data_IF_063286843856
#
_entry.id   IF_063286843856
#
_cell.length_a   1.000
_cell.length_b   1.000
_cell.length_c   1.000
_cell.angle_alpha   90.00
_cell.angle_beta   90.00
_cell.angle_gamma   90.00
#
_symmetry.space_group_name_H-M   'P 1'
#
loop_
_entity.id
_entity.type
_entity.pdbx_description
1 polymer ?
#
# COMPACT_ATOMS: atom_id res chain seq x y z
N UNK A 1 14.52 9.36 -1.51
CA UNK A 1 13.66 9.36 -2.50
C UNK A 1 12.58 8.04 -2.29
N UNK A 2 13.44 6.99 -2.09
CA UNK A 2 12.39 5.68 -0.99
C UNK A 2 11.58 6.10 -0.02
N UNK A 3 11.25 7.12 1.01
CA UNK A 3 10.16 7.10 1.33
C UNK A 3 9.52 7.83 1.72
N UNK A 4 9.48 9.01 -0.03
CA UNK A 4 8.32 9.61 -0.13
C UNK A 4 7.17 8.59 -1.64
N UNK A 5 8.20 7.54 -2.25
CA UNK A 5 7.54 6.95 -2.13
C UNK A 5 7.27 5.39 -1.98
N UNK A 6 7.57 5.23 -0.69
CA UNK A 6 6.97 4.02 0.52
C UNK A 6 5.35 5.17 1.05
N UNK A 7 5.49 5.74 1.23
CA UNK A 7 4.33 6.73 2.03
C UNK A 7 3.51 6.60 0.36
N UNK A 8 3.46 7.25 -0.84
CA UNK A 8 2.67 7.45 -1.66
C UNK A 8 2.09 5.55 -1.95
N UNK A 9 2.82 4.91 -1.76
CA UNK A 9 2.26 3.56 -2.19
C UNK A 9 0.93 3.00 -0.85
N UNK A 10 1.52 3.56 0.48
CA UNK A 10 0.97 3.29 1.69
C UNK A 10 -0.48 3.72 1.68
N UNK A 11 -0.50 4.99 1.13
CA UNK A 11 -1.62 6.13 1.44
C UNK A 11 -2.51 5.34 0.07
N UNK A 12 -1.94 4.42 -0.76
CA UNK A 12 -2.68 4.17 -2.01
C UNK A 12 -3.54 2.89 -1.94
N UNK A 13 -2.92 1.72 -0.71
CA UNK A 13 -2.89 0.39 -0.25
C UNK A 13 -3.91 0.67 0.90
N UNK A 14 -3.93 1.76 1.68
CA UNK A 14 -4.46 1.70 3.11
C UNK A 14 -5.63 2.83 2.79
N UNK A 15 -4.93 3.81 2.32
CA UNK A 15 -6.61 4.93 2.71
C UNK A 15 -7.34 5.26 1.23
N UNK A 16 -6.87 4.80 0.25
CA UNK A 16 -7.67 4.90 -0.96
C UNK A 16 -8.10 3.77 -1.67
N UNK A 17 -7.68 2.39 -0.89
CA UNK A 17 -8.24 1.22 -1.01
C UNK A 17 -9.43 0.69 -0.28
N UNK A 18 -10.47 1.40 -0.61
CA UNK A 18 -12.10 0.81 0.36
C UNK A 18 -12.43 -0.52 -0.08
N UNK A 19 -12.76 -1.05 1.16
CA UNK A 19 -13.41 -2.57 1.05
C UNK A 19 -14.09 -3.43 -0.19
N UNK A 20 -15.01 -2.15 -0.89
CA UNK A 20 -15.74 -2.09 -2.53
C UNK A 20 -14.65 -2.26 -2.85
N UNK A 21 -13.60 -1.89 -3.57
CA UNK A 21 -12.08 -1.85 -4.34
C UNK A 21 -11.49 -2.85 -4.15
N UNK A 22 -11.23 -3.40 -2.84
CA UNK A 22 -10.95 -4.46 -2.58
C UNK A 22 -11.41 -6.31 -3.00
N UNK A 23 -12.95 -6.30 -3.14
CA UNK A 23 -13.73 -6.92 -3.45
C UNK A 23 -14.05 -6.74 -5.14
N UNK A 24 -13.37 -5.85 -5.46
CA UNK A 24 -13.17 -5.57 -6.75
C UNK A 24 -12.52 -6.01 -7.54
N UNK A 25 -11.29 -6.49 -7.34
CA UNK A 25 -10.03 -6.37 -7.48
C UNK A 25 -9.87 -7.77 -8.05
N UNK A 26 -10.78 -8.93 -7.79
CA UNK A 26 -11.26 -9.95 -8.58
C UNK A 26 -11.36 -9.77 -10.15
N UNK A 27 -11.42 -8.97 -10.41
CA UNK A 27 -11.85 -8.18 -12.15
C UNK A 27 -10.39 -7.19 -12.61
N UNK A 28 -10.41 -7.36 -13.64
CA UNK A 28 -9.47 -6.38 -14.35
C UNK A 28 -9.50 -5.23 -13.95
N UNK A 29 -10.80 -4.34 -14.26
CA UNK A 29 -11.11 -2.96 -13.97
C UNK A 29 -10.89 -2.95 -12.68
N UNK A 30 -11.21 -3.38 -11.31
CA UNK A 30 -10.91 -3.35 -10.06
C UNK A 30 -9.34 -3.54 -9.66
N UNK A 31 -8.98 -4.12 -10.38
CA UNK A 31 -6.66 -4.22 -10.68
C UNK A 31 -6.74 -2.97 -11.33
N UNK A 32 -6.93 -2.58 -12.29
CA UNK A 32 -6.67 -0.97 -12.78
C UNK A 32 -7.11 -0.20 -12.13
N UNK A 33 -8.16 0.05 -11.60
CA UNK A 33 -7.94 1.16 -10.57
C UNK A 33 -7.29 1.65 -9.37
N UNK A 34 -7.57 0.47 -9.24
CA UNK A 34 -6.12 0.46 -7.95
C UNK A 34 -4.96 0.38 -7.88
N UNK A 35 -4.36 0.16 -9.41
CA UNK A 35 -2.96 0.35 -9.91
C UNK A 35 -2.99 1.55 -10.26
N UNK A 36 -4.14 2.20 -10.57
CA UNK A 36 -4.34 3.98 -11.21
C UNK A 36 -4.53 4.49 -9.91
N UNK A 37 -4.79 4.17 -8.60
CA UNK A 37 -4.63 5.14 -7.55
C UNK A 37 -3.45 4.83 -7.00
N UNK A 38 -2.30 4.00 -7.45
CA UNK A 38 -0.92 4.04 -7.03
C UNK A 38 0.14 4.83 -7.72
N UNK A 39 -0.29 4.76 -9.41
CA UNK A 39 0.24 5.56 -9.72
C UNK A 39 0.27 6.91 -9.74
N UNK A 40 -1.31 7.58 -9.56
CA UNK A 40 -1.78 8.79 -9.64
C UNK A 40 -0.64 9.40 -7.80
N UNK A 41 -0.90 8.11 -6.54
CA UNK A 41 -0.38 8.95 -5.57
C UNK A 41 1.39 9.20 -5.91
N UNK A 42 1.75 8.37 -6.37
CA UNK A 42 3.22 8.79 -7.14
C UNK A 42 3.30 9.81 -7.67
N UNK A 43 2.83 9.87 -8.61
CA UNK A 43 2.78 11.03 -9.84
C UNK A 43 2.52 12.82 -8.80
N UNK A 44 1.32 12.29 -7.91
CA UNK A 44 1.44 13.84 -6.94
C UNK A 44 2.89 13.99 -6.45
N UNK A 45 3.58 13.21 -5.89
CA UNK A 45 4.93 13.61 -5.54
C UNK A 45 5.63 14.90 -6.19
N UNK A 46 5.50 14.55 -7.81
CA UNK A 46 5.96 15.81 -8.65
C UNK A 46 5.28 17.46 -8.23
N UNK A 47 4.41 17.19 -7.54
CA UNK A 47 3.73 18.59 -6.98
C UNK A 47 4.55 19.32 -6.08
N UNK A 48 5.24 18.80 -5.36
CA UNK A 48 6.02 18.91 -4.26
C UNK A 48 7.71 18.92 -4.71
N UNK A 49 7.35 17.68 -5.55
CA UNK A 49 9.09 18.02 -6.22
C UNK A 49 9.42 17.21 -7.46
N UNK A 50 8.94 18.61 -8.33
CA UNK A 50 9.34 18.26 -9.79
C UNK A 50 10.32 17.66 -10.34
N UNK A 51 11.00 17.00 -9.68
CA UNK A 51 12.38 16.24 -10.23
C UNK A 51 12.13 14.93 -10.26
N UNK A 52 11.03 14.48 -9.28
CA UNK A 52 10.53 13.29 -9.18
C UNK A 52 9.85 12.79 -10.67
N UNK A 53 9.24 13.68 -11.43
CA UNK A 53 8.16 13.39 -12.96
C UNK A 53 9.79 12.86 -13.82
N UNK A 54 10.80 13.17 -13.45
CA UNK A 54 11.90 12.35 -14.44
C UNK A 54 11.62 10.89 -14.23
N UNK A 55 11.41 9.96 -12.96
CA UNK A 55 11.03 8.82 -12.33
C UNK A 55 9.87 8.51 -12.96
N UNK A 56 9.04 9.24 -13.93
CA UNK A 56 7.81 8.62 -14.59
C UNK A 56 7.81 6.76 -15.08
N UNK A 57 9.20 6.10 -15.69
CA UNK A 57 9.29 4.95 -16.59
C UNK A 57 9.48 4.03 -14.80
N UNK A 58 10.09 4.51 -13.82
CA UNK A 58 10.18 3.56 -12.63
C UNK A 58 8.96 3.22 -11.80
N UNK A 59 8.21 4.22 -12.34
CA UNK A 59 6.89 5.06 -11.34
C UNK A 59 5.70 3.71 -12.01
N UNK A 60 5.48 3.74 -13.82
CA UNK A 60 4.96 2.42 -14.32
C UNK A 60 5.64 1.29 -14.17
N UNK A 61 6.77 0.95 -14.16
CA UNK A 61 7.41 -0.01 -13.61
C UNK A 61 6.72 -1.17 -12.13
N UNK A 62 6.80 0.36 -11.52
CA UNK A 62 6.51 -0.52 -9.66
C UNK A 62 4.66 -0.29 -9.72
N UNK A 63 3.87 0.26 -11.11
CA UNK A 63 2.27 0.29 -10.94
C UNK A 63 2.07 -1.14 -11.61
N UNK A 64 3.23 -1.65 -13.00
CA UNK A 64 2.89 -3.16 -13.33
C UNK A 64 3.13 -4.01 -12.75
N UNK A 65 4.55 -4.20 -11.66
CA UNK A 65 4.26 -5.27 -10.97
C UNK A 65 3.50 -4.92 -9.30
N UNK A 66 3.08 -4.04 -9.24
CA UNK A 66 1.92 -3.75 -8.20
C UNK A 66 0.66 -4.82 -8.94
N UNK A 67 -0.07 -3.97 -10.00
CA UNK A 67 -1.38 -4.71 -10.52
C UNK A 67 -1.00 -6.24 -10.56
N UNK A 68 0.20 -7.12 -11.36
CA UNK A 68 0.53 -8.13 -11.20
C UNK A 68 0.79 -8.66 -9.95
N UNK A 69 1.05 -8.70 -8.82
CA UNK A 69 1.39 -9.10 -7.46
C UNK A 69 0.19 -8.84 -6.95
N UNK A 70 -0.80 -8.21 -7.23
CA UNK A 70 -2.51 -7.79 -6.65
C UNK A 70 -3.07 -8.68 -7.31
N UNK A 71 -3.28 -9.19 -8.38
CA UNK A 71 -3.96 -10.47 -9.17
C UNK A 71 -3.24 -11.42 -8.75
N UNK A 72 -1.62 -11.62 -8.63
CA UNK A 72 -1.70 -13.26 -8.52
C UNK A 72 -2.29 -13.44 -6.75
N UNK A 73 -1.92 -11.91 -5.53
CA UNK A 73 -2.65 -12.39 -4.32
C UNK A 73 -4.31 -12.71 -4.64
N UNK A 74 -5.23 -12.38 -5.05
CA UNK A 74 -6.20 -12.54 -5.29
C UNK A 74 -6.88 -13.96 -5.99
N UNK A 75 -6.14 -14.03 -7.02
CA UNK A 75 -6.69 -15.31 -8.08
C UNK A 75 -5.36 -16.67 -7.41
N UNK A 76 -4.80 -16.47 -6.78
CA UNK A 76 -3.74 -17.57 -5.85
C UNK A 76 -3.49 -18.01 -4.91
N UNK A 77 -2.67 -16.31 -4.18
CA UNK A 77 -1.93 -16.40 -2.87
C UNK A 77 -3.07 -16.79 -2.13
N UNK A 78 -3.94 -16.00 -1.87
CA UNK A 78 -5.30 -16.26 -0.89
C UNK A 78 -6.21 -17.74 -0.78
N UNK A 79 -5.90 -18.67 -2.05
CA UNK A 79 -6.37 -20.13 -1.66
C UNK A 79 -5.27 -21.02 -1.16
N UNK A 80 -3.66 -20.75 -1.28
CA UNK A 80 -3.02 -21.30 -1.23
C UNK A 80 -2.26 -21.27 -0.35
N UNK A 81 -1.97 -19.86 0.47
CA UNK A 81 -1.16 -19.57 1.40
C UNK A 81 -2.23 -19.27 2.55
N UNK A 82 -1.90 -20.21 3.84
CA UNK A 82 -2.85 -20.23 5.10
C UNK A 82 -1.76 -19.59 6.30
N UNK A 83 -2.33 -19.41 7.47
CA UNK A 83 -3.51 -18.14 7.59
C UNK A 83 -3.36 -16.98 6.63
N UNK A 84 -4.21 -16.57 6.73
CA UNK A 84 -5.05 -15.39 5.88
C UNK A 84 -3.83 -13.89 5.92
N UNK A 85 -3.61 -13.48 7.52
CA UNK A 85 -2.45 -12.92 7.66
C UNK A 85 -1.04 -13.02 6.33
N UNK A 86 -0.96 -14.49 5.82
CA UNK A 86 0.78 -14.95 5.33
C UNK A 86 0.83 -13.98 3.69
N UNK A 87 -0.52 -14.40 3.22
CA UNK A 87 -0.33 -13.29 1.69
C UNK A 87 -0.05 -12.21 1.98
N UNK A 88 -1.33 -11.50 2.84
CA UNK A 88 -0.99 -10.06 3.53
C UNK A 88 0.47 -9.51 3.90
N UNK A 89 0.80 -10.16 4.22
CA UNK A 89 2.23 -9.70 4.83
C UNK A 89 3.48 -10.20 3.36
N UNK A 90 3.23 -11.11 3.11
CA UNK A 90 4.12 -11.55 1.60
C UNK A 90 3.97 -10.51 0.64
N UNK A 91 2.47 -10.36 0.47
CA UNK A 91 2.06 -9.12 -0.38
C UNK A 91 3.27 -7.91 -0.35
N UNK A 92 2.97 -7.43 1.43
CA UNK A 92 3.71 -6.30 1.95
C UNK A 92 5.34 -6.38 1.29
N UNK A 93 6.02 -7.28 1.40
CA UNK A 93 7.40 -7.72 1.06
C UNK A 93 7.34 -7.51 -0.27
N UNK A 94 6.58 -7.88 -1.17
CA UNK A 94 6.89 -8.10 -2.95
C UNK A 94 6.72 -6.46 -2.92
N UNK A 95 6.01 -5.60 -2.68
CA UNK A 95 6.06 -4.14 -2.98
C UNK A 95 6.80 -3.32 -2.56
N UNK A 96 7.26 -3.48 -1.12
CA UNK A 96 8.21 -2.54 -0.29
C UNK A 96 9.68 -2.96 -1.34
N UNK A 97 9.65 -4.25 -1.55
CA UNK A 97 11.07 -4.90 -2.21
C UNK A 97 11.28 -4.46 -3.63
N UNK A 98 9.71 -4.42 -4.16
CA UNK A 98 9.54 -3.62 -6.00
C UNK A 98 10.49 -2.24 -5.70
N UNK A 99 9.47 -1.19 -4.83
CA UNK A 99 10.03 0.09 -4.53
C UNK A 99 11.54 0.48 -4.19
N UNK A 100 12.16 -0.26 -3.31
CA UNK A 100 13.80 -0.50 -3.13
C UNK A 100 14.38 -0.75 -4.52
N UNK A 101 13.83 -1.80 -5.29
CA UNK A 101 14.84 -2.12 -5.91
C UNK A 101 14.80 -1.42 -7.81
N UNK A 102 13.56 -0.84 -7.92
CA UNK A 102 13.42 0.10 -9.02
C UNK A 102 13.84 1.25 -8.64
N UNK A 103 13.42 1.48 -7.93
CA UNK A 103 14.21 3.08 -7.32
C UNK A 103 16.03 3.02 -7.19
N UNK A 104 15.80 1.94 -6.49
CA UNK A 104 17.44 1.63 -6.28
C UNK A 104 18.64 1.82 -8.00
N UNK A 105 17.93 0.83 -8.11
CA UNK A 105 18.59 0.69 -10.05
C UNK A 105 17.94 2.11 -10.81
N UNK A 106 17.32 2.89 -10.04
CA UNK A 106 16.98 4.32 -11.20
C UNK A 106 17.96 5.09 -10.87
N UNK A 107 18.25 5.56 -9.24
CA UNK A 107 19.07 6.61 -8.32
C UNK A 107 20.26 6.55 -7.77
N UNK A 108 20.66 4.61 -7.97
CA UNK A 108 21.65 4.04 -6.96
C UNK A 108 21.49 4.45 -5.67
N UNK A 109 22.66 5.24 -4.78
CA UNK A 109 22.59 5.09 -3.13
C UNK A 109 22.01 6.17 -2.59
N UNK A 110 21.66 7.16 -4.16
CA UNK A 110 20.40 8.28 -3.56
C UNK A 110 18.97 7.84 -3.34
N UNK A 111 18.73 6.76 -3.79
CA UNK A 111 17.02 6.54 -3.45
C UNK A 111 16.96 6.35 -2.11
N UNK A 112 18.14 6.14 -1.11
CA UNK A 112 18.38 6.43 0.41
C UNK A 112 18.31 7.31 1.07
N UNK A 113 18.51 8.40 0.51
CA UNK A 113 18.94 9.79 1.07
C UNK A 113 17.67 10.42 1.83
N UNK A 114 17.91 10.57 3.52
CA UNK A 114 16.90 10.87 4.39
C UNK A 114 17.46 12.29 4.59
N UNK A 115 18.26 12.75 4.55
CA UNK A 115 18.92 14.58 4.91
C UNK A 115 17.37 15.82 3.95
N UNK A 116 16.60 15.31 2.94
CA UNK A 116 15.76 16.00 2.45
C UNK A 116 15.02 15.95 3.50
N UNK A 117 13.94 17.36 4.22
CA UNK A 117 13.12 17.78 4.92
C UNK A 117 11.53 17.17 4.56
N UNK A 118 11.44 16.55 2.95
CA UNK A 118 10.39 15.82 2.43
C UNK A 118 10.27 13.98 3.19
N UNK A 119 11.54 13.71 3.09
CA UNK A 119 12.19 12.41 3.29
C UNK A 119 11.41 12.15 4.64
N UNK A 120 12.35 12.81 5.76
CA UNK A 120 11.89 13.13 7.08
C UNK A 120 9.55 12.97 7.09
N UNK A 121 9.28 14.14 6.88
CA UNK A 121 7.89 13.81 6.70
C UNK A 121 7.22 12.66 6.22
N UNK A 122 7.40 12.13 4.85
CA UNK A 122 7.01 11.25 4.50
C UNK A 122 7.45 9.54 5.25
N UNK A 123 8.52 9.50 6.30
CA UNK A 123 9.13 8.88 7.36
C UNK A 123 7.39 8.39 8.22
N UNK A 124 7.03 10.07 8.65
CA UNK A 124 6.68 10.35 9.66
C UNK A 124 4.59 9.96 9.39
N UNK A 125 4.76 10.42 7.77
CA UNK A 125 3.05 9.98 7.29
C UNK A 125 2.86 8.84 7.03
N UNK A 126 4.11 8.05 6.74
CA UNK A 126 4.36 6.21 6.45
C UNK A 126 4.40 5.16 7.58
N UNK A 127 4.69 6.09 8.89
CA UNK A 127 4.29 5.55 10.42
C UNK A 127 3.15 5.51 10.75
N UNK A 128 1.92 7.07 10.11
CA UNK A 128 1.17 7.13 10.83
C UNK A 128 0.16 6.24 9.96
N UNK A 129 0.43 6.34 8.50
CA UNK A 129 -0.38 5.05 7.58
C UNK A 129 -0.31 3.81 8.38
N UNK A 130 0.20 3.52 8.37
CA UNK A 130 0.68 1.97 8.99
C UNK A 130 0.44 1.89 10.51
N UNK A 131 0.45 2.52 11.56
CA UNK A 131 -0.40 2.47 12.76
C UNK A 131 -1.96 2.48 12.34
N UNK A 132 -2.22 4.01 11.78
CA UNK A 132 -3.79 4.12 11.87
C UNK A 132 -4.55 3.12 11.00
N UNK A 133 -3.65 2.55 10.06
CA UNK A 133 -4.69 1.58 8.59
C UNK A 133 -4.08 -0.08 8.53
N UNK A 134 -2.55 0.22 8.31
CA UNK A 134 -2.15 -0.93 8.09
C UNK A 134 -2.10 -2.26 9.05
N UNK A 135 -1.97 -1.55 10.26
CA UNK A 135 -2.00 -2.57 11.21
C UNK A 135 -3.46 -3.22 11.54
N UNK A 136 -4.53 -1.83 11.92
CA UNK A 136 -5.98 -2.56 11.81
C UNK A 136 -6.05 -3.35 11.50
N UNK A 137 -6.09 -3.34 10.06
CA UNK A 137 -6.23 -3.88 8.81
C UNK A 137 -5.47 -5.23 9.10
N UNK A 138 -4.82 -5.41 9.30
CA UNK A 138 -3.60 -7.12 9.27
C UNK A 138 -4.52 -7.75 10.39
N UNK A 139 -4.64 -6.84 11.37
CA UNK A 139 -5.23 -7.45 12.52
C UNK A 139 -6.92 -8.11 12.38
N UNK A 140 -7.38 -7.38 11.71
CA UNK A 140 -9.09 -7.88 10.90
C UNK A 140 -8.62 -8.95 10.03
N UNK A 141 -7.86 -8.87 9.42
CA UNK A 141 -6.93 -10.20 8.29
C UNK A 141 -6.93 -11.59 9.36
N UNK A 142 -6.11 -11.02 10.18
CA UNK A 142 -5.97 -12.51 11.14
C UNK A 142 -7.01 -12.86 12.01
N UNK A 143 -7.45 -12.01 12.77
CA UNK A 143 -8.84 -12.23 13.64
C UNK A 143 -9.94 -12.90 12.91
N UNK A 144 -10.34 -12.38 12.13
CA UNK A 144 -11.42 -12.22 10.83
C UNK A 144 -11.45 -12.20 9.48
N UNK A 145 -10.77 -13.16 9.12
CA UNK A 145 -10.35 -13.03 7.91
C UNK A 145 -11.83 -12.84 6.48
N UNK A 146 -12.68 -13.95 7.12
CA UNK A 146 -13.98 -13.44 6.43
C UNK A 146 -15.15 -11.91 6.50
N UNK A 147 -14.23 -11.23 7.44
CA UNK A 147 -14.73 -9.90 7.98
C UNK A 147 -16.31 -9.98 8.29
N UNK A 148 -16.55 -11.50 8.59
CA UNK A 148 -18.08 -11.57 9.37
C UNK A 148 -18.35 -10.60 10.79
N UNK A 149 -17.59 -10.01 11.03
CA UNK A 149 -17.59 -9.45 12.19
C UNK A 149 -17.62 -7.36 12.28
N UNK A 150 -17.29 -7.76 10.65
CA UNK A 150 -17.24 -5.55 10.65
C UNK A 150 -18.35 -4.94 11.28
N UNK A 151 -19.94 -5.83 10.93
CA UNK A 151 -20.98 -4.60 11.10
C UNK A 151 -20.89 -4.53 12.78
N UNK A 152 -20.16 -5.11 13.70
CA UNK A 152 -19.84 -5.26 15.55
C UNK A 152 -18.76 -4.24 15.46
N UNK A 153 -17.93 -3.67 14.86
CA UNK A 153 -17.42 -2.34 15.07
C UNK A 153 -18.12 -1.22 15.41
N UNK A 154 -18.99 -0.52 15.32
CA UNK A 154 -19.76 0.44 15.29
C UNK A 154 -20.10 0.46 16.73
N UNK A 155 -20.06 -0.55 16.76
CA UNK A 155 -21.13 -1.02 18.50
C UNK A 155 -20.04 -1.11 19.23
N UNK A 156 -18.73 -1.86 19.01
CA UNK A 156 -17.66 -1.85 19.78
C UNK A 156 -17.21 -0.76 20.37
N UNK A 157 -16.87 0.55 19.09
CA UNK A 157 -16.50 1.64 19.57
C UNK A 157 -16.86 2.08 20.59
N UNK A 158 -18.96 2.10 20.38
CA UNK A 158 -19.51 3.16 21.21
C UNK A 158 -19.16 2.51 22.54
N UNK A 159 -18.67 1.54 22.83
CA UNK A 159 -18.47 0.71 23.82
C UNK A 159 -17.65 1.18 24.74
N UNK A 160 -16.26 1.17 23.82
CA UNK A 160 -14.85 1.58 24.44
C UNK A 160 -14.73 3.17 24.42
N UNK A 161 -15.61 3.74 23.91
CA UNK A 161 -15.37 5.40 24.41
C UNK A 161 -16.33 6.02 25.20
N UNK A 162 -17.17 4.66 26.29
CA UNK A 162 -18.26 4.88 27.04
C UNK A 162 -17.39 4.24 28.64
N UNK A 163 -16.55 4.42 28.72
CA UNK A 163 -15.68 3.64 29.86
C UNK A 163 -14.68 4.88 30.19
#
# INVERSE_FOLDING_TARGET
MFYTFLFAHLVADFAMQPYWLVQRKRRWDGLLLHGAAVLMCMLALALVEPAVFALWPAMLTITGVHIATDWWKVHRADRLLRPAIVPFLLDQVIHVTTLAAVLWLSLGGTAWAVDATLARWAMIGAGLVVAGLAVPIGVMIWLDPAFSKVALAPAARRRSGAL
#
